data_IF_427127625758
#
_entry.id   IF_427127625758
#
_cell.length_a   1.000
_cell.length_b   1.000
_cell.length_c   1.000
_cell.angle_alpha   90.00
_cell.angle_beta   90.00
_cell.angle_gamma   90.00
#
_symmetry.space_group_name_H-M   'P 1'
#
loop_
_entity.id
_entity.type
_entity.pdbx_description
1 polymer ?
#
# COMPACT_ATOMS: atom_id res chain seq x y z
N UNK A 1 -19.67 20.76 -5.47
CA UNK A 1 -20.05 19.27 -5.64
C UNK A 1 -19.45 18.66 -3.98
N UNK A 2 -21.05 17.48 -3.73
CA UNK A 2 -20.50 16.57 -2.75
C UNK A 2 -19.67 15.12 -2.91
N UNK A 3 -18.80 15.03 -1.83
CA UNK A 3 -18.05 14.03 -2.15
C UNK A 3 -18.32 13.35 -0.90
N UNK A 4 -18.28 11.71 -1.31
CA UNK A 4 -18.12 10.81 0.00
C UNK A 4 -17.03 10.23 -0.15
N UNK A 5 -16.09 9.99 0.88
CA UNK A 5 -15.25 9.00 0.80
C UNK A 5 -15.48 7.76 1.90
N UNK A 6 -15.05 6.70 1.39
CA UNK A 6 -15.25 5.11 2.01
C UNK A 6 -14.22 4.49 2.60
N UNK A 7 -14.07 4.86 3.68
CA UNK A 7 -12.54 4.37 4.28
C UNK A 7 -11.51 5.50 4.74
N UNK A 8 -10.96 5.27 6.06
CA UNK A 8 -9.94 6.73 6.18
C UNK A 8 -9.20 5.52 6.31
N UNK A 9 -8.33 4.53 5.37
CA UNK A 9 -7.47 4.41 5.37
C UNK A 9 -5.97 4.86 4.58
N UNK A 10 -5.30 4.22 4.46
CA UNK A 10 -3.94 4.96 3.38
C UNK A 10 -4.46 6.10 2.19
N UNK A 11 -4.83 5.28 1.62
CA UNK A 11 -5.89 5.37 0.28
C UNK A 11 -7.42 6.42 0.71
N UNK A 12 -7.63 5.78 1.56
CA UNK A 12 -8.79 7.25 1.75
C UNK A 12 -8.58 8.40 2.66
N UNK A 13 -7.54 8.67 3.04
CA UNK A 13 -6.43 10.02 3.85
C UNK A 13 -6.14 10.54 2.76
N UNK A 14 -5.24 10.09 1.96
CA UNK A 14 -4.35 10.36 0.69
C UNK A 14 -5.79 10.88 -0.23
N UNK A 15 -6.49 10.34 -0.62
CA UNK A 15 -7.83 11.17 -1.31
C UNK A 15 -8.33 11.99 -1.09
N UNK A 16 -8.53 12.21 -0.12
CA UNK A 16 -9.19 13.34 0.14
C UNK A 16 -7.98 14.75 0.20
N UNK A 17 -7.05 14.56 0.93
CA UNK A 17 -5.93 15.44 0.60
C UNK A 17 -5.52 16.31 -0.78
N UNK A 18 -5.73 15.25 -1.16
CA UNK A 18 -5.40 15.17 -2.87
C UNK A 18 -6.36 15.96 -3.91
N UNK A 19 -7.51 15.65 -3.57
CA UNK A 19 -8.88 16.64 -3.67
C UNK A 19 -8.74 17.59 -3.31
N UNK A 20 -8.56 17.68 -2.19
CA UNK A 20 -8.63 19.33 -1.28
C UNK A 20 -7.59 20.37 -2.30
N UNK A 21 -5.91 19.70 -2.24
CA UNK A 21 -5.13 20.38 -2.80
C UNK A 21 -5.69 20.76 -4.61
N UNK A 22 -6.58 19.98 -5.61
CA UNK A 22 -6.10 19.75 -6.75
C UNK A 22 -7.82 20.08 -7.37
N UNK A 23 -8.52 20.13 -6.65
CA UNK A 23 -10.18 20.16 -7.39
C UNK A 23 -9.85 21.80 -7.38
N UNK A 24 -10.48 22.54 -8.74
CA UNK A 24 -10.68 23.68 -8.77
C UNK A 24 -11.94 24.56 -7.77
N UNK A 25 -11.61 25.71 -7.26
CA UNK A 25 -12.74 26.42 -6.97
C UNK A 25 -13.97 26.06 -7.74
N UNK A 26 -15.16 26.12 -7.24
CA UNK A 26 -16.65 26.32 -7.73
C UNK A 26 -16.61 27.69 -8.33
N UNK A 27 -17.54 27.96 -9.28
CA UNK A 27 -17.84 29.31 -9.92
C UNK A 27 -18.81 30.12 -8.80
N UNK A 28 -19.46 29.10 -8.75
CA UNK A 28 -20.73 29.60 -7.50
C UNK A 28 -19.92 30.02 -6.14
N UNK A 29 -18.64 30.07 -6.11
CA UNK A 29 -17.94 30.17 -4.74
C UNK A 29 -18.67 29.14 -3.38
N UNK A 30 -19.08 28.45 -3.62
CA UNK A 30 -19.40 27.49 -2.66
C UNK A 30 -18.14 26.44 -2.46
N UNK A 31 -17.47 25.90 -1.78
CA UNK A 31 -16.71 25.15 -1.31
C UNK A 31 -17.32 23.68 -2.00
N UNK A 32 -16.33 22.33 -2.03
CA UNK A 32 -16.67 21.66 -2.28
C UNK A 32 -16.77 20.74 -0.77
N UNK A 33 -17.73 19.96 -0.63
CA UNK A 33 -18.55 19.46 0.69
C UNK A 33 -17.78 17.81 0.76
N UNK A 34 -17.12 17.78 1.67
CA UNK A 34 -16.46 16.16 2.09
C UNK A 34 -17.00 15.85 2.87
N UNK A 35 -16.84 14.59 2.84
CA UNK A 35 -17.16 13.58 3.96
C UNK A 35 -16.83 12.29 4.00
N UNK A 36 -15.78 11.65 4.81
CA UNK A 36 -15.10 10.95 5.14
C UNK A 36 -15.92 9.33 6.04
N UNK A 37 -16.15 8.40 5.71
CA UNK A 37 -17.30 7.55 6.61
C UNK A 37 -16.30 6.46 6.62
N UNK A 38 -16.01 6.04 8.32
CA UNK A 38 -14.68 5.26 8.28
C UNK A 38 -15.76 4.15 9.82
N UNK A 39 -15.69 2.85 9.97
CA UNK A 39 -16.41 1.91 10.27
C UNK A 39 -15.53 1.63 11.43
N UNK A 40 -14.58 2.48 12.11
CA UNK A 40 -14.02 2.22 12.87
C UNK A 40 -13.30 3.43 13.70
N UNK A 41 -13.05 3.70 15.19
CA UNK A 41 -12.53 4.90 15.60
C UNK A 41 -10.93 4.88 14.87
N UNK A 42 -10.86 6.26 14.45
CA UNK A 42 -9.56 6.79 13.94
C UNK A 42 -8.45 7.63 14.83
N UNK A 43 -8.80 7.93 16.46
CA UNK A 43 -8.09 8.30 17.01
C UNK A 43 -6.85 8.16 16.94
N UNK A 44 -5.97 9.10 17.16
CA UNK A 44 -4.53 8.91 16.59
C UNK A 44 -4.03 8.81 17.85
N UNK A 45 -4.34 9.38 19.07
CA UNK A 45 -3.26 9.45 20.29
C UNK A 45 -3.45 7.68 20.96
N UNK A 46 -4.82 6.88 20.61
CA UNK A 46 -4.72 5.39 21.00
C UNK A 46 -3.12 4.84 20.90
N UNK A 47 -2.38 4.53 22.08
CA UNK A 47 -1.23 3.62 21.90
C UNK A 47 -1.38 2.17 21.28
N UNK A 48 -0.35 1.59 21.06
CA UNK A 48 -0.90 -0.01 20.55
C UNK A 48 -0.80 -0.80 21.64
N UNK A 49 -0.63 -0.57 22.55
CA UNK A 49 -0.74 -1.08 24.17
C UNK A 49 -2.19 -1.54 24.38
N UNK A 50 -2.88 -0.38 23.91
CA UNK A 50 -4.54 0.29 24.43
C UNK A 50 -5.36 -0.60 23.51
N UNK A 51 -5.18 -0.98 22.32
CA UNK A 51 -5.58 -1.67 21.14
C UNK A 51 -6.07 -2.79 21.22
N UNK A 52 -5.38 -3.76 22.58
CA UNK A 52 -6.07 -5.00 22.36
C UNK A 52 -7.41 -5.57 22.56
N UNK A 53 -7.51 -6.31 21.96
CA UNK A 53 -8.53 -7.16 22.04
C UNK A 53 -10.46 -6.64 21.21
N UNK A 54 -10.48 -5.39 20.85
CA UNK A 54 -11.81 -5.20 20.54
C UNK A 54 -11.75 -5.36 19.59
N UNK A 55 -13.36 -5.52 19.06
CA UNK A 55 -13.86 -5.44 17.55
C UNK A 55 -14.08 -4.18 16.67
N UNK A 56 -13.35 -3.06 17.68
CA UNK A 56 -13.90 -1.74 17.36
C UNK A 56 -13.10 -1.06 16.55
N UNK A 57 -11.41 -2.24 16.31
CA UNK A 57 -10.51 -1.10 15.50
C UNK A 57 -9.66 -1.98 13.72
N UNK A 58 -9.65 -1.06 13.41
CA UNK A 58 -9.43 -1.05 11.92
C UNK A 58 -8.41 -2.15 12.02
N UNK A 59 -8.03 -2.54 10.88
CA UNK A 59 -7.07 -4.09 10.10
C UNK A 59 -5.61 -2.59 9.75
N UNK A 60 -6.15 -1.50 9.52
CA UNK A 60 -4.88 -0.55 9.21
C UNK A 60 -4.40 0.14 10.54
N UNK A 61 -4.80 0.04 11.64
CA UNK A 61 -4.66 0.33 13.44
C UNK A 61 -3.85 -1.08 13.91
N UNK A 62 -4.44 -2.14 13.25
CA UNK A 62 -3.62 -3.21 14.04
C UNK A 62 -1.86 -3.69 13.46
N UNK A 63 -1.22 -3.27 14.88
CA UNK A 63 0.30 -3.11 14.76
C UNK A 63 0.84 -4.57 14.41
N UNK A 64 1.96 -4.33 13.12
CA UNK A 64 1.73 -6.10 12.96
C UNK A 64 2.99 -6.03 11.46
N UNK A 65 2.36 -5.13 10.87
CA UNK A 65 3.00 -5.36 9.63
C UNK A 65 3.68 -4.39 9.54
N UNK A 66 5.13 -4.12 8.57
CA UNK A 66 6.19 -3.29 8.44
C UNK A 66 5.58 -3.49 6.60
N UNK A 67 6.08 -2.34 5.97
CA UNK A 67 5.53 -2.02 5.13
C UNK A 67 6.79 -1.51 4.00
N UNK A 68 7.16 -1.70 2.77
CA UNK A 68 8.39 -0.69 2.17
C UNK A 68 7.46 0.21 1.27
N UNK A 69 7.64 1.75 1.65
CA UNK A 69 6.81 2.66 0.00
C UNK A 69 8.45 3.19 -0.67
N UNK A 70 8.54 2.96 -2.17
CA UNK A 70 9.12 2.85 -3.36
C UNK A 70 9.01 4.37 -3.27
N UNK A 71 10.28 4.55 -4.40
CA UNK A 71 10.11 5.79 -5.07
C UNK A 71 8.51 6.46 -5.63
N UNK A 72 8.74 5.65 -6.29
CA UNK A 72 7.20 5.87 -6.97
C UNK A 72 5.86 6.85 -5.68
N UNK A 73 6.10 5.86 -4.66
CA UNK A 73 4.81 6.36 -3.43
C UNK A 73 5.02 7.41 -2.51
N UNK A 74 6.62 7.60 -2.36
CA UNK A 74 6.74 9.07 -2.05
C UNK A 74 7.29 9.95 -3.04
N UNK A 75 7.01 10.02 -4.10
CA UNK A 75 7.00 11.30 -4.99
C UNK A 75 5.90 11.31 -5.02
N UNK A 76 4.66 10.37 -4.61
CA UNK A 76 2.93 10.96 -4.66
C UNK A 76 3.39 11.83 -3.07
N UNK A 77 3.35 11.32 -2.27
CA UNK A 77 4.06 11.87 -0.91
C UNK A 77 4.41 13.18 -0.81
N UNK A 78 5.49 13.30 -1.78
CA UNK A 78 6.52 14.16 -1.48
C UNK A 78 5.73 15.74 -2.31
N UNK A 79 5.15 15.11 -3.43
CA UNK A 79 3.73 16.23 -4.43
C UNK A 79 3.47 17.07 -3.28
N UNK A 80 2.30 16.10 -2.75
CA UNK A 80 1.35 16.54 -1.74
C UNK A 80 1.52 17.31 -0.65
N UNK A 81 2.65 17.11 0.35
CA UNK A 81 3.09 17.44 1.41
C UNK A 81 4.71 17.20 1.28
N UNK A 82 5.71 18.02 1.42
CA UNK A 82 7.20 17.86 1.57
C UNK A 82 7.56 17.15 3.05
N UNK A 83 6.55 17.91 4.42
CA UNK A 83 6.71 17.66 5.46
C UNK A 83 6.16 16.67 5.95
N UNK A 84 5.17 16.24 5.10
CA UNK A 84 4.35 14.93 5.87
C UNK A 84 5.90 14.07 5.27
N UNK A 85 6.46 14.08 3.96
CA UNK A 85 7.04 13.43 3.40
C UNK A 85 8.64 13.21 4.47
N UNK A 86 8.50 14.08 5.05
CA UNK A 86 9.89 14.06 5.89
C UNK A 86 9.28 13.16 7.62
N UNK A 87 8.33 13.82 7.82
CA UNK A 87 7.73 12.86 9.22
C UNK A 87 7.37 11.21 9.18
N UNK A 88 7.21 10.91 7.21
CA UNK A 88 7.18 9.31 7.21
C UNK A 88 8.36 8.80 7.76
N UNK A 89 9.54 9.60 6.90
CA UNK A 89 10.67 8.89 6.80
C UNK A 89 11.40 9.59 8.06
N UNK A 90 11.38 9.96 9.11
CA UNK A 90 11.57 10.02 9.94
C UNK A 90 11.14 9.20 11.07
N UNK A 91 10.12 8.67 11.09
CA UNK A 91 9.49 8.11 11.31
C UNK A 91 9.72 6.25 10.91
N UNK A 92 10.77 6.16 9.62
CA UNK A 92 10.99 5.27 9.30
C UNK A 92 12.49 4.79 9.07
N UNK A 93 12.74 4.22 8.27
CA UNK A 93 14.22 3.87 7.75
C UNK A 93 14.70 3.92 6.56
N UNK A 94 15.40 4.64 5.94
CA UNK A 94 15.95 4.41 4.60
C UNK A 94 16.98 3.55 3.62
N UNK A 95 16.11 2.52 3.16
CA UNK A 95 16.55 1.33 2.87
C UNK A 95 17.54 1.55 0.84
N UNK A 96 18.60 1.47 0.82
CA UNK A 96 19.36 1.97 -0.41
C UNK A 96 19.45 0.39 -1.20
N UNK A 97 19.58 -0.38 -0.59
CA UNK A 97 19.92 -1.90 -0.82
C UNK A 97 18.83 -3.25 -1.00
N UNK A 98 18.49 -3.84 -1.46
CA UNK A 98 17.94 -5.30 -1.51
C UNK A 98 18.57 -6.16 -1.64
N UNK A 99 18.75 -6.66 -0.81
CA UNK A 99 19.67 -8.68 -0.75
C UNK A 99 18.80 -9.19 -0.87
N UNK A 100 19.32 -10.33 -1.39
CA UNK A 100 18.72 -11.61 -2.06
C UNK A 100 19.21 -12.60 -0.92
N UNK A 101 18.83 -13.21 0.09
CA UNK A 101 19.70 -14.33 0.42
C UNK A 101 18.90 -15.99 0.57
N UNK A 102 20.38 -16.70 0.57
CA UNK A 102 19.80 -18.06 0.78
C UNK A 102 18.98 -18.35 2.65
N UNK A 103 18.69 -19.39 2.68
CA UNK A 103 18.14 -19.84 4.39
C UNK A 103 19.49 -19.93 5.20
N UNK A 104 20.58 -19.93 4.86
CA UNK A 104 21.82 -19.49 5.21
C UNK A 104 22.91 -18.47 5.34
N UNK A 105 21.61 -17.64 5.28
CA UNK A 105 22.33 -16.10 5.17
C UNK A 105 23.63 -15.52 4.14
N UNK A 106 23.55 -16.54 3.32
CA UNK A 106 24.90 -16.38 1.98
C UNK A 106 24.04 -15.31 1.16
N UNK A 107 24.40 -13.73 0.86
CA UNK A 107 23.80 -13.10 -0.31
C UNK A 107 24.20 -13.48 -1.20
N UNK A 108 22.84 -13.66 -2.32
CA UNK A 108 23.08 -14.64 -3.75
C UNK A 108 23.02 -13.38 -4.71
N UNK A 109 22.64 -12.32 -4.59
CA UNK A 109 22.02 -11.43 -5.31
C UNK A 109 21.77 -10.30 -4.92
N UNK A 110 22.14 -8.73 -4.93
CA UNK A 110 21.90 -7.39 -4.59
C UNK A 110 21.54 -6.55 -5.53
N UNK A 111 20.65 -5.95 -5.37
CA UNK A 111 19.78 -4.85 -5.73
C UNK A 111 19.77 -3.45 -5.23
N UNK A 112 19.95 -2.22 -6.39
CA UNK A 112 19.58 -0.90 -5.82
C UNK A 112 18.99 0.01 -6.94
N UNK A 113 17.52 -0.26 -5.92
CA UNK A 113 16.57 0.31 -7.16
C UNK A 113 17.14 1.84 -7.65
N UNK A 114 17.16 2.51 -6.19
CA UNK A 114 17.48 4.14 -6.40
C UNK A 114 18.90 4.32 -7.32
N UNK A 115 19.60 3.19 -7.33
CA UNK A 115 20.95 3.57 -8.22
C UNK A 115 21.70 3.90 -7.59
N UNK A 116 23.14 4.11 -7.88
CA UNK A 116 24.19 4.80 -7.68
C UNK A 116 23.68 6.42 -7.94
N UNK A 117 23.75 7.24 -6.69
CA UNK A 117 24.18 8.65 -6.96
C UNK A 117 24.74 9.15 -8.09
N UNK A 118 24.48 9.87 -9.01
CA UNK A 118 25.36 10.37 -10.28
C UNK A 118 26.35 10.73 -9.53
N UNK A 119 27.62 10.59 -9.96
CA UNK A 119 28.73 10.89 -9.52
C UNK A 119 29.27 13.07 -9.99
N UNK A 120 28.28 12.75 -11.23
CA UNK A 120 28.39 14.21 -12.26
C UNK A 120 27.86 15.14 -11.05
N UNK A 121 26.39 14.99 -10.42
CA UNK A 121 25.96 16.19 -10.01
C UNK A 121 24.56 16.24 -10.97
N UNK A 122 24.81 15.95 -12.02
CA UNK A 122 23.21 16.37 -13.02
C UNK A 122 21.84 15.39 -13.27
N UNK A 123 22.04 14.15 -12.43
CA UNK A 123 21.08 13.23 -11.96
C UNK A 123 20.24 13.38 -11.09
N UNK A 124 19.27 13.30 -11.33
CA UNK A 124 17.96 13.86 -10.34
C UNK A 124 18.10 12.25 -9.47
N UNK A 125 18.78 12.99 -8.05
CA UNK A 125 18.55 11.96 -7.35
C UNK A 125 17.21 11.00 -7.12
N UNK A 126 17.01 9.79 -7.22
CA UNK A 126 16.00 8.75 -6.71
C UNK A 126 16.19 8.79 -5.41
N UNK A 127 15.16 8.77 -4.43
CA UNK A 127 14.76 8.43 -3.60
C UNK A 127 15.08 6.82 -3.23
N UNK A 128 15.88 6.03 -1.75
CA UNK A 128 15.14 4.99 -1.59
C UNK A 128 14.26 4.59 -1.08
N UNK A 129 13.76 3.30 -0.97
CA UNK A 129 12.78 2.35 -0.39
C UNK A 129 12.35 3.00 1.10
N UNK A 130 11.54 3.58 1.53
CA UNK A 130 11.59 3.83 2.87
C UNK A 130 10.47 2.82 3.81
N UNK A 131 11.34 1.91 4.58
CA UNK A 131 10.96 1.26 5.83
C UNK A 131 10.38 1.34 6.32
N UNK A 132 9.01 1.42 6.90
CA UNK A 132 8.52 1.59 8.04
C UNK A 132 6.74 0.98 8.23
N UNK A 133 6.62 1.28 9.35
CA UNK A 133 5.51 0.31 10.15
C UNK A 133 3.64 0.92 9.25
N UNK A 134 3.56 0.50 9.23
CA UNK A 134 1.68 0.79 8.12
C UNK A 134 1.06 1.34 8.60
N UNK A 135 1.08 1.66 10.29
CA UNK A 135 0.17 2.48 11.35
C UNK A 135 1.27 3.83 11.65
N UNK A 136 2.70 3.66 11.21
CA UNK A 136 3.15 5.26 10.87
C UNK A 136 2.90 6.00 9.91
N UNK A 137 2.96 5.54 8.32
CA UNK A 137 2.73 5.87 7.07
C UNK A 137 1.01 6.35 7.43
N UNK A 138 0.16 5.58 7.91
CA UNK A 138 -1.45 5.66 8.06
C UNK A 138 -1.71 7.42 9.00
N UNK A 139 -0.69 7.04 10.01
CA UNK A 139 -1.19 8.18 11.40
C UNK A 139 0.04 9.32 10.70
N UNK A 140 0.70 9.21 9.88
CA UNK A 140 1.01 11.19 9.19
C UNK A 140 0.20 11.65 8.26
N UNK A 141 -0.68 10.74 7.34
CA UNK A 141 -1.82 10.86 6.41
C UNK A 141 -2.93 11.29 7.31
N UNK A 142 -3.61 10.76 8.09
CA UNK A 142 -4.67 11.09 9.20
C UNK A 142 -4.50 12.13 9.87
N UNK A 143 -3.17 12.45 10.71
CA UNK A 143 -2.95 13.82 11.23
C UNK A 143 -3.63 15.16 10.17
N UNK A 144 -3.39 14.68 8.95
CA UNK A 144 -3.58 15.98 8.27
C UNK A 144 -5.44 15.64 7.41
N UNK A 145 -6.01 14.84 8.31
CA UNK A 145 -7.46 15.38 7.48
C UNK A 145 -8.03 15.54 8.64
N UNK A 146 -8.87 16.61 8.81
CA UNK A 146 -9.63 16.87 10.29
C UNK A 146 -10.34 16.56 10.39
N UNK A 147 -11.00 16.29 12.03
CA UNK A 147 -11.37 15.47 12.43
C UNK A 147 -13.21 15.49 12.44
N UNK A 148 -13.70 17.09 11.56
CA UNK A 148 -14.70 17.37 11.37
C UNK A 148 -15.53 16.48 10.12
N UNK A 149 -14.17 16.38 9.49
CA UNK A 149 -14.39 15.51 8.10
C UNK A 149 -14.94 14.23 8.13
N UNK A 150 -14.29 13.24 9.38
CA UNK A 150 -14.43 12.19 9.72
C UNK A 150 -15.77 11.44 10.58
N UNK A 151 -16.06 10.66 10.00
CA UNK A 151 -17.58 10.13 11.13
C UNK A 151 -17.81 8.37 10.86
N UNK A 152 -17.28 8.34 12.17
CA UNK A 152 -17.25 7.10 12.50
C UNK A 152 -18.38 6.42 12.20
N UNK A 153 -18.63 5.97 10.84
CA UNK A 153 -20.24 5.02 10.80
C UNK A 153 -19.76 4.27 10.01
N UNK A 154 -20.33 2.81 10.16
CA UNK A 154 -20.07 1.74 9.28
C UNK A 154 -21.31 1.77 8.25
N UNK A 155 -20.52 1.62 6.69
CA UNK A 155 -21.62 1.87 5.47
C UNK A 155 -22.14 0.26 6.04
N UNK A 156 -23.48 0.45 5.39
CA UNK A 156 -24.05 -1.39 4.37
C UNK A 156 -24.08 -1.36 2.97
N UNK A 157 -24.77 0.03 2.56
CA UNK A 157 -24.55 0.16 0.89
C UNK A 157 -24.71 1.40 0.55
N UNK A 158 -24.05 0.83 -1.04
CA UNK A 158 -23.80 1.95 -2.21
C UNK A 158 -24.08 1.89 -2.99
N UNK A 159 -25.26 2.35 -3.30
CA UNK A 159 -26.36 2.59 -4.55
C UNK A 159 -25.66 3.61 -5.44
N UNK A 160 -24.96 3.30 -7.04
CA UNK A 160 -24.75 4.43 -7.94
C UNK A 160 -25.82 4.64 -8.87
N UNK A 161 -26.37 5.70 -9.13
CA UNK A 161 -27.72 6.39 -9.87
C UNK A 161 -27.03 7.08 -10.69
N UNK A 162 -27.80 6.61 -12.22
CA UNK A 162 -27.54 7.08 -13.67
C UNK A 162 -27.97 8.36 -13.62
N UNK A 163 -29.15 8.67 -12.61
CA UNK A 163 -29.90 10.36 -12.45
C UNK A 163 -29.51 10.21 -10.79
N UNK A 164 -29.48 11.69 -10.77
CA UNK A 164 -29.13 11.95 -9.59
C UNK A 164 -28.28 12.16 -8.63
N UNK A 165 -28.38 11.74 -7.40
CA UNK A 165 -27.40 11.51 -6.63
C UNK A 165 -27.12 10.25 -5.95
N UNK A 166 -25.08 10.15 -5.81
CA UNK A 166 -25.48 8.41 -4.96
C UNK A 166 -26.02 8.01 -4.30
N UNK A 167 -26.11 7.36 -3.50
CA UNK A 167 -26.76 7.31 -2.15
C UNK A 167 -25.81 6.52 -1.18
N UNK A 168 -25.54 6.31 0.02
CA UNK A 168 -24.47 5.79 0.99
C UNK A 168 -25.45 5.82 2.26
N UNK A 169 -25.95 4.14 2.55
CA UNK A 169 -26.79 3.57 3.69
C UNK A 169 -25.68 2.66 4.78
N UNK A 170 -26.38 3.05 5.72
CA UNK A 170 -25.90 3.04 7.38
C UNK A 170 -26.24 1.36 7.94
N UNK A 171 -25.48 0.85 8.37
CA UNK A 171 -25.14 -0.23 9.44
C UNK A 171 -26.54 -0.43 10.57
N UNK A 172 -26.07 1.01 11.24
CA UNK A 172 -27.18 1.62 12.31
C UNK A 172 -28.53 1.89 11.93
N UNK A 173 -28.73 2.42 10.59
CA UNK A 173 -29.72 2.58 10.41
C UNK A 173 -30.37 3.86 10.34
N UNK A 174 -28.84 5.13 10.56
CA UNK A 174 -28.93 6.20 10.32
C UNK A 174 -29.62 6.41 8.91
N UNK A 175 -29.98 8.07 8.99
CA UNK A 175 -30.27 8.78 7.71
C UNK A 175 -29.21 8.49 6.24
N UNK A 176 -29.49 7.66 5.45
CA UNK A 176 -28.78 7.87 4.03
C UNK A 176 -27.84 8.97 3.52
N UNK A 177 -26.88 9.24 3.18
CA UNK A 177 -26.23 10.01 2.95
C UNK A 177 -26.13 10.07 1.12
N UNK A 178 -26.09 11.65 0.53
CA UNK A 178 -26.19 11.38 -0.99
C UNK A 178 -24.76 12.48 -1.22
N UNK A 179 -24.50 11.98 -2.35
CA UNK A 179 -23.34 12.93 -3.19
C UNK A 179 -23.24 12.54 -4.71
N UNK A 180 -22.32 13.38 -4.87
CA UNK A 180 -22.24 13.93 -6.47
C UNK A 180 -21.28 12.97 -6.77
N UNK A 181 -20.39 12.19 -6.14
CA UNK A 181 -19.08 11.39 -6.36
C UNK A 181 -18.96 10.55 -5.03
N UNK A 182 -18.72 9.61 -5.24
CA UNK A 182 -18.56 8.26 -3.98
C UNK A 182 -17.62 7.30 -4.26
N UNK A 183 -16.41 7.84 -3.33
CA UNK A 183 -14.86 7.05 -3.53
C UNK A 183 -15.07 5.86 -3.00
N UNK A 184 -14.76 4.65 -3.34
CA UNK A 184 -14.67 3.33 -2.87
C UNK A 184 -13.14 2.91 -1.93
N UNK A 185 -13.11 3.27 -0.65
CA UNK A 185 -11.19 3.17 -0.41
C UNK A 185 -11.34 2.28 0.62
N UNK A 186 -12.15 1.28 0.83
CA UNK A 186 -12.76 0.67 1.87
C UNK A 186 -11.99 -0.67 1.76
N UNK A 187 -11.03 -0.89 1.25
CA UNK A 187 -10.24 -1.90 0.86
C UNK A 187 -10.71 -3.10 0.24
N UNK A 188 -10.05 -4.07 0.44
CA UNK A 188 -10.01 -5.59 -0.14
C UNK A 188 -11.79 -6.03 0.03
N UNK A 189 -12.31 -6.04 1.03
CA UNK A 189 -13.34 -6.46 1.58
C UNK A 189 -14.37 -5.44 1.73
N UNK A 190 -14.41 -4.24 0.87
CA UNK A 190 -15.19 -3.03 0.72
C UNK A 190 -16.44 -3.27 0.57
N UNK A 191 -17.42 -2.70 0.48
CA UNK A 191 -18.80 -3.01 0.02
C UNK A 191 -18.96 -1.61 -1.09
N UNK A 192 -18.18 -1.04 -1.49
CA UNK A 192 -18.38 0.35 -2.79
C UNK A 192 -18.54 -0.40 -4.01
N UNK A 193 -17.70 -2.10 -4.14
CA UNK A 193 -17.14 -2.67 -4.95
C UNK A 193 -18.75 -2.97 -5.99
N UNK A 194 -19.24 -3.05 -4.92
CA UNK A 194 -20.75 -4.04 -5.51
C UNK A 194 -21.64 -2.83 -6.01
N UNK A 195 -21.65 -1.73 -5.62
CA UNK A 195 -22.38 -0.51 -6.63
C UNK A 195 -21.82 -0.87 -8.13
N UNK A 196 -21.01 -1.02 -8.21
CA UNK A 196 -20.44 -1.32 -9.97
C UNK A 196 -21.10 -2.08 -10.71
N UNK A 197 -21.54 -3.10 -9.94
CA UNK A 197 -22.37 -4.26 -10.33
C UNK A 197 -23.54 -4.59 -10.29
N UNK A 198 -24.60 -3.66 -10.33
CA UNK A 198 -25.79 -3.62 -9.86
C UNK A 198 -26.63 -4.94 -10.39
N UNK A 199 -27.51 -5.44 -9.24
CA UNK A 199 -28.21 -6.63 -10.03
C UNK A 199 -27.67 -8.24 -10.13
N UNK A 200 -26.13 -7.98 -9.65
CA UNK A 200 -25.67 -9.28 -9.18
C UNK A 200 -26.19 -9.54 -7.66
N UNK A 201 -26.71 -10.92 -7.57
CA UNK A 201 -27.25 -11.17 -5.95
C UNK A 201 -25.63 -11.45 -5.29
N UNK A 202 -24.43 -12.12 -5.74
CA UNK A 202 -23.15 -12.11 -5.35
C UNK A 202 -22.20 -10.93 -5.83
N UNK A 203 -21.20 -11.12 -5.28
CA UNK A 203 -19.65 -10.53 -6.14
C UNK A 203 -19.18 -11.16 -6.99
N UNK A 204 -19.53 -11.14 -8.43
CA UNK A 204 -19.31 -11.34 -9.12
C UNK A 204 -17.58 -11.37 -9.35
N UNK A 205 -16.53 -10.83 -8.43
CA UNK A 205 -15.21 -10.82 -8.70
C UNK A 205 -14.73 -10.61 -6.76
N UNK A 206 -15.21 -12.00 -6.34
CA UNK A 206 -15.00 -11.99 -4.45
C UNK A 206 -13.10 -12.42 -4.86
N UNK A 207 -12.96 -11.59 -3.82
CA UNK A 207 -11.17 -11.79 -3.20
C UNK A 207 -10.95 -13.50 -3.10
N UNK A 208 -9.87 -14.12 -3.41
CA UNK A 208 -9.90 -15.05 -3.40
C UNK A 208 -8.60 -14.87 -2.53
N UNK A 209 -8.33 -16.44 -1.48
CA UNK A 209 -7.52 -16.95 -0.88
C UNK A 209 -6.49 -17.40 -1.77
N UNK A 210 -4.56 -17.17 -1.64
CA UNK A 210 -3.49 -17.54 -2.34
C UNK A 210 -3.09 -18.70 -1.33
N UNK A 211 -3.39 -19.46 -0.58
CA UNK A 211 -2.55 -20.25 -0.24
C UNK A 211 -1.78 -19.95 0.39
N UNK A 212 -1.33 -18.57 1.03
CA UNK A 212 -0.17 -17.92 1.75
C UNK A 212 -0.60 -17.16 3.22
N UNK A 213 -0.12 -17.72 4.17
CA UNK A 213 0.26 -16.52 5.22
C UNK A 213 1.30 -15.94 5.40
N UNK A 214 1.47 -14.64 6.02
CA UNK A 214 2.36 -14.12 6.39
C UNK A 214 2.24 -14.00 8.12
N UNK A 215 3.42 -13.48 8.44
CA UNK A 215 3.64 -13.54 10.16
C UNK A 215 4.34 -12.84 10.22
N UNK A 216 4.62 -12.06 11.14
CA UNK A 216 5.75 -10.80 10.91
C UNK A 216 5.91 -9.53 12.69
N UNK A 217 6.40 -9.14 13.01
CA UNK A 217 6.70 -8.07 14.11
C UNK A 217 8.11 -8.05 14.11
N UNK A 218 8.35 -7.01 15.46
CA UNK A 218 9.36 -6.31 15.72
C UNK A 218 10.15 -7.09 16.85
N UNK A 219 11.83 -6.31 16.31
CA UNK A 219 12.80 -7.51 17.71
C UNK A 219 13.67 -6.40 17.76
N UNK A 220 14.38 -6.14 19.06
CA UNK A 220 15.26 -4.97 19.28
C UNK A 220 16.23 -5.15 18.36
N UNK A 221 16.96 -4.39 17.60
CA UNK A 221 18.16 -4.21 17.06
C UNK A 221 19.20 -4.45 17.68
N UNK A 222 19.65 -4.31 18.75
CA UNK A 222 20.65 -5.03 19.90
C UNK A 222 20.83 -6.43 19.94
N UNK A 223 19.79 -7.29 19.33
CA UNK A 223 19.92 -8.51 18.87
C UNK A 223 20.34 -9.32 17.94
N UNK A 224 20.42 -8.47 16.84
CA UNK A 224 20.63 -9.24 15.68
C UNK A 224 21.93 -7.68 15.23
N UNK A 225 22.32 -6.99 16.09
CA UNK A 225 23.41 -5.83 15.54
C UNK A 225 24.25 -6.85 15.39
N UNK A 226 25.14 -6.24 14.31
CA UNK A 226 26.18 -6.47 13.38
C UNK A 226 26.10 -7.93 12.39
N UNK A 227 24.65 -8.51 12.29
CA UNK A 227 24.40 -9.23 11.37
C UNK A 227 23.15 -8.55 10.16
N UNK A 228 22.93 -7.83 10.51
CA UNK A 228 22.19 -6.66 9.77
C UNK A 228 22.73 -5.71 9.34
N UNK A 229 22.39 -5.86 7.67
CA UNK A 229 23.73 -4.55 7.23
C UNK A 229 23.07 -3.53 7.03
N UNK A 230 23.84 -2.41 7.44
CA UNK A 230 22.53 -0.64 7.26
C UNK A 230 22.52 -0.21 6.19
N UNK A 231 21.36 0.07 5.65
CA UNK A 231 20.80 0.68 4.79
C UNK A 231 20.35 -0.44 3.58
N UNK A 232 20.09 -1.79 4.31
CA UNK A 232 19.39 -3.22 3.61
C UNK A 232 18.16 -3.54 4.33
N UNK A 233 17.35 -3.37 3.04
CA UNK A 233 16.47 -4.75 2.96
C UNK A 233 16.42 -6.44 2.26
N UNK A 234 16.61 -7.29 3.58
CA UNK A 234 16.91 -8.60 3.32
C UNK A 234 15.66 -9.58 3.14
N UNK A 235 15.74 -10.05 1.94
CA UNK A 235 14.95 -11.49 1.43
C UNK A 235 15.84 -12.40 1.37
N UNK A 236 15.48 -13.25 2.41
CA UNK A 236 15.65 -14.90 2.60
C UNK A 236 14.65 -15.81 2.28
N UNK A 237 15.43 -16.40 1.22
CA UNK A 237 14.52 -17.55 0.68
C UNK A 237 14.95 -19.49 1.20
N UNK A 238 13.98 -19.50 1.31
CA UNK A 238 13.84 -21.10 1.27
C UNK A 238 13.44 -22.19 0.74
N UNK A 239 13.60 -23.69 0.76
CA UNK A 239 12.85 -24.54 -0.06
C UNK A 239 11.00 -24.62 1.08
N UNK A 240 11.14 -23.95 1.64
CA UNK A 240 9.34 -24.47 2.54
C UNK A 240 9.20 -23.21 3.23
N UNK A 241 9.83 -21.92 2.75
CA UNK A 241 9.26 -20.79 2.61
C UNK A 241 9.70 -19.51 2.31
N UNK A 242 9.61 -18.31 2.88
CA UNK A 242 10.35 -16.84 2.72
C UNK A 242 10.48 -16.08 4.09
N UNK A 243 11.29 -15.64 4.69
CA UNK A 243 11.62 -14.29 5.57
C UNK A 243 12.25 -13.33 4.89
N UNK A 244 11.73 -12.00 5.28
CA UNK A 244 12.12 -10.71 5.28
C UNK A 244 12.53 -9.85 6.81
N UNK A 245 13.63 -9.38 6.70
CA UNK A 245 13.91 -8.77 7.49
C UNK A 245 14.49 -7.45 7.13
N UNK A 246 14.71 -5.88 8.46
CA UNK A 246 15.02 -4.98 8.22
C UNK A 246 15.11 -3.87 8.82
N UNK A 247 15.96 -2.92 9.08
CA UNK A 247 15.73 -2.15 10.17
C UNK A 247 14.73 -1.08 9.79
N UNK A 248 13.70 -0.41 11.32
CA UNK A 248 12.33 -0.26 11.11
C UNK A 248 12.46 0.94 11.15
N UNK A 249 13.54 1.58 12.07
CA UNK A 249 13.51 3.08 12.19
C UNK A 249 15.15 3.74 12.76
N UNK A 250 15.50 4.75 11.86
CA UNK A 250 16.68 5.63 12.25
C UNK A 250 16.69 6.22 14.14
N UNK A 251 18.00 6.34 14.39
CA UNK A 251 18.35 7.05 15.40
C UNK A 251 17.58 8.17 15.62
N UNK A 252 17.41 8.30 17.14
CA UNK A 252 17.11 9.86 17.12
C UNK A 252 17.47 10.87 16.88
N UNK A 253 19.09 10.86 17.25
CA UNK A 253 20.02 11.71 16.64
C UNK A 253 20.65 12.06 15.58
N UNK A 254 20.54 10.55 14.25
CA UNK A 254 21.06 10.40 13.45
C UNK A 254 20.97 11.71 12.45
N UNK A 255 21.72 12.44 11.51
CA UNK A 255 21.42 13.37 11.13
C UNK A 255 20.93 12.77 9.76
N UNK A 256 20.20 13.28 8.80
CA UNK A 256 18.92 13.04 7.76
C UNK A 256 18.30 12.11 7.95
N UNK A 257 17.93 11.65 9.47
CA UNK A 257 17.22 10.64 9.50
C UNK A 257 15.30 11.19 8.84
N UNK A 258 15.73 11.72 8.32
CA UNK A 258 14.30 12.89 7.70
C UNK A 258 14.15 12.45 5.98
N UNK A 259 15.51 12.37 5.88
CA UNK A 259 15.95 12.10 3.95
C UNK A 259 15.77 10.96 3.63
N UNK A 260 14.88 11.05 2.80
CA UNK A 260 14.34 9.64 1.58
C UNK A 260 15.78 9.38 0.93
N UNK A 261 16.48 10.28 0.89
CA UNK A 261 18.08 10.07 0.08
C UNK A 261 19.22 9.31 0.70
N UNK A 262 19.08 9.86 2.00
CA UNK A 262 20.24 9.01 3.16
C UNK A 262 20.21 7.86 3.65
N UNK A 263 21.05 7.16 4.12
CA UNK A 263 21.05 5.94 5.04
C UNK A 263 21.68 6.19 6.40
N UNK A 264 20.53 6.41 7.48
CA UNK A 264 20.80 7.07 8.75
C UNK A 264 21.60 6.20 9.81
N UNK A 265 22.06 5.87 10.79
CA UNK A 265 21.98 4.93 11.42
C UNK A 265 20.87 4.14 11.86
N UNK A 266 21.33 2.98 12.57
CA UNK A 266 20.13 2.60 12.97
C UNK A 266 19.68 2.92 14.10
N UNK A 267 18.42 2.88 14.79
CA UNK A 267 17.84 2.75 15.44
C UNK A 267 17.51 1.52 16.56
N UNK A 268 16.16 1.25 17.67
CA UNK A 268 16.24 0.48 18.28
C UNK A 268 15.89 -0.72 17.59
N UNK A 269 14.86 -0.69 16.34
CA UNK A 269 14.18 -2.04 16.29
C UNK A 269 14.16 -2.39 14.78
N UNK A 270 14.03 -3.60 14.69
CA UNK A 270 14.38 -4.48 13.06
C UNK A 270 12.89 -5.31 12.94
N UNK A 271 12.05 -4.57 11.41
CA UNK A 271 11.19 -5.37 11.35
C UNK A 271 11.24 -6.68 10.72
N UNK A 272 10.55 -7.77 11.23
CA UNK A 272 10.50 -9.07 10.48
C UNK A 272 8.96 -9.15 9.95
N UNK A 273 9.48 -10.55 8.82
CA UNK A 273 8.18 -11.41 8.29
C UNK A 273 8.43 -12.50 7.64
N UNK A 274 7.55 -13.27 8.26
CA UNK A 274 7.56 -14.57 7.22
C UNK A 274 6.77 -15.25 6.18
N UNK A 275 6.87 -15.19 4.69
CA UNK A 275 5.49 -15.75 4.58
C UNK A 275 5.47 -17.56 4.06
N UNK A 276 4.52 -17.97 4.35
CA UNK A 276 4.73 -19.72 3.79
C UNK A 276 3.24 -20.30 4.11
N UNK A 277 3.11 -21.59 3.04
CA UNK A 277 2.30 -22.16 2.38
C UNK A 277 1.23 -22.44 3.50
N UNK A 278 0.16 -22.20 3.32
CA UNK A 278 -0.95 -22.91 4.31
C UNK A 278 -2.31 -22.89 3.73
N UNK A 279 -2.83 -24.47 3.17
CA UNK A 279 -3.72 -24.77 2.24
C UNK A 279 -5.33 -24.12 2.73
N UNK A 280 -5.39 -24.31 3.96
CA UNK A 280 -6.91 -23.70 4.29
C UNK A 280 -6.78 -22.18 5.17
N UNK A 281 -7.79 -21.66 4.62
CA UNK A 281 -7.58 -20.62 5.09
C UNK A 281 -7.86 -20.18 6.80
N UNK A 282 -6.46 -19.57 7.04
CA UNK A 282 -6.82 -19.59 8.83
C UNK A 282 -7.94 -18.38 8.91
N UNK A 283 -8.53 -18.60 10.12
CA UNK A 283 -9.26 -17.84 10.50
C UNK A 283 -8.90 -16.45 11.31
N UNK A 284 -8.16 -15.18 11.19
CA UNK A 284 -6.82 -14.21 12.21
C UNK A 284 -8.06 -14.26 13.64
N UNK A 285 -8.86 -14.47 13.78
CA UNK A 285 -9.65 -14.44 15.21
C UNK A 285 -9.35 -15.59 16.16
N UNK A 286 -9.04 -16.79 15.48
CA UNK A 286 -9.56 -17.65 16.11
C UNK A 286 -8.21 -18.23 16.08
N UNK A 287 -7.35 -17.87 15.49
CA UNK A 287 -5.34 -18.62 15.66
C UNK A 287 -4.93 -18.33 17.00
N UNK A 288 -4.24 -19.95 17.29
CA UNK A 288 -3.45 -20.05 18.79
C UNK A 288 -2.65 -19.21 17.89
N UNK A 289 -1.99 -18.13 18.97
CA UNK A 289 -0.62 -17.54 18.98
C UNK A 289 0.83 -18.10 19.30
N UNK A 290 0.35 -19.52 20.06
CA UNK A 290 1.79 -20.69 20.21
C UNK A 290 1.95 -21.28 19.51
N UNK A 291 1.04 -21.71 18.85
CA UNK A 291 1.12 -23.05 17.54
C UNK A 291 1.46 -22.12 16.40
N UNK A 292 1.26 -20.88 16.31
CA UNK A 292 1.95 -20.24 14.94
C UNK A 292 3.28 -19.88 15.44
N UNK A 293 3.62 -19.77 16.45
CA UNK A 293 5.13 -19.54 16.47
C UNK A 293 5.97 -20.88 16.74
N UNK A 294 5.34 -22.46 17.19
CA UNK A 294 5.35 -23.38 17.24
C UNK A 294 5.78 -23.86 15.60
N UNK A 295 4.75 -23.72 14.65
CA UNK A 295 4.83 -23.61 13.56
C UNK A 295 6.05 -22.58 12.67
N UNK A 296 6.25 -21.57 12.81
CA UNK A 296 7.29 -20.71 12.54
C UNK A 296 8.50 -21.26 12.93
N UNK A 297 8.64 -21.79 13.61
CA UNK A 297 9.94 -22.20 14.27
C UNK A 297 10.04 -23.65 14.02
N UNK A 298 9.27 -24.74 13.59
CA UNK A 298 9.60 -25.87 13.20
C UNK A 298 10.16 -26.38 11.40
N UNK A 299 9.19 -24.81 10.89
CA UNK A 299 9.50 -24.83 9.38
C UNK A 299 10.59 -23.88 9.45
N UNK A 300 11.54 -23.04 10.25
CA UNK A 300 12.76 -22.88 9.95
C UNK A 300 14.18 -23.22 10.67
N UNK A 301 13.47 -24.39 11.55
CA UNK A 301 14.66 -24.82 12.59
C UNK A 301 16.09 -25.64 11.32
N UNK A 302 15.86 -25.58 10.32
CA UNK A 302 17.31 -25.72 9.55
C UNK A 302 17.83 -24.37 8.91
N UNK A 303 17.65 -23.38 9.14
CA UNK A 303 17.49 -22.28 8.55
C UNK A 303 18.81 -21.93 9.36
N UNK A 304 19.99 -20.85 9.35
CA UNK A 304 21.35 -20.84 9.55
C UNK A 304 21.74 -19.62 9.18
N UNK A 305 20.46 -18.36 8.70
CA UNK A 305 20.82 -16.89 8.99
C UNK A 305 20.43 -16.61 10.37
N UNK A 306 21.59 -16.01 10.83
CA UNK A 306 21.61 -15.49 12.03
C UNK A 306 20.88 -14.44 12.61
N UNK A 307 20.01 -13.80 11.76
CA UNK A 307 18.97 -13.09 12.57
C UNK A 307 17.95 -13.81 12.27
N UNK A 308 17.50 -14.29 11.56
CA UNK A 308 16.27 -15.59 11.13
C UNK A 308 16.44 -16.25 12.73
N UNK A 309 17.52 -16.74 13.17
CA UNK A 309 17.53 -17.72 14.21
C UNK A 309 17.60 -16.82 15.58
N UNK A 310 18.22 -15.67 15.97
CA UNK A 310 17.56 -14.58 16.96
C UNK A 310 16.27 -14.23 16.53
N UNK A 311 15.64 -13.76 15.64
CA UNK A 311 14.16 -13.76 15.02
C UNK A 311 13.20 -14.90 15.89
N UNK A 312 13.36 -15.80 15.92
CA UNK A 312 13.14 -17.28 16.05
C UNK A 312 13.09 -17.59 17.56
N UNK A 313 14.18 -17.27 18.47
CA UNK A 313 14.26 -17.90 19.81
C UNK A 313 13.59 -16.50 20.66
N UNK A 314 13.42 -15.20 20.28
CA UNK A 314 12.81 -14.19 20.99
C UNK A 314 11.51 -13.45 20.77
N UNK A 315 11.08 -14.12 19.32
CA UNK A 315 9.92 -13.06 19.05
C UNK A 315 8.35 -13.93 19.02
N UNK A 316 7.42 -12.73 19.65
CA UNK A 316 6.31 -12.84 19.97
C UNK A 316 5.08 -13.12 18.67
N UNK A 317 4.50 -13.55 18.32
CA UNK A 317 3.75 -13.95 17.35
C UNK A 317 2.76 -12.68 17.97
N UNK A 318 2.23 -12.36 17.17
CA UNK A 318 0.39 -11.43 17.81
C UNK A 318 -0.61 -11.78 16.37
N UNK A 319 -0.56 -12.33 15.52
CA UNK A 319 -1.31 -12.27 14.35
C UNK A 319 -1.07 -13.22 13.22
N UNK A 320 -1.93 -13.46 12.46
CA UNK A 320 -0.71 -13.91 11.17
C UNK A 320 -2.35 -13.37 9.68
N UNK A 321 -1.33 -13.19 8.95
CA UNK A 321 -2.20 -12.63 7.79
C UNK A 321 -2.43 -13.59 6.79
N UNK A 322 -3.85 -13.49 6.15
CA UNK A 322 -3.96 -14.67 5.07
C UNK A 322 -3.55 -13.80 3.82
N UNK A 323 -2.82 -14.21 2.68
CA UNK A 323 -2.95 -13.44 1.41
C UNK A 323 -4.03 -13.66 0.55
N UNK A 324 -4.72 -12.35 0.46
CA UNK A 324 -5.77 -12.32 -0.56
C UNK A 324 -5.57 -11.68 -1.73
N UNK A 325 -6.04 -11.54 -2.75
CA UNK A 325 -6.23 -10.80 -3.69
C UNK A 325 -7.28 -10.43 -4.54
N UNK A 326 -7.48 -9.87 -5.62
CA UNK A 326 -8.59 -9.06 -6.00
C UNK A 326 -8.58 -9.85 -7.36
N UNK A 327 -9.43 -10.55 -8.29
CA UNK A 327 -9.32 -10.34 -9.44
C UNK A 327 -9.13 -9.41 -10.20
N UNK A 328 -8.73 -8.58 -11.56
CA UNK A 328 -9.10 -7.80 -12.13
C UNK A 328 -10.07 -7.53 -12.77
N UNK A 329 -10.33 -6.15 -12.21
CA UNK A 329 -12.31 -5.67 -12.10
C UNK A 329 -12.34 -5.18 -13.84
N UNK A 330 -14.06 -5.73 -14.45
CA UNK A 330 -13.83 -4.71 -16.34
C UNK A 330 -13.89 -3.31 -15.78
N UNK A 331 -14.79 -2.73 -14.33
CA UNK A 331 -14.40 -1.23 -14.56
C UNK A 331 -14.22 -0.92 -12.98
N UNK A 332 -13.81 0.17 -12.55
CA UNK A 332 -13.34 1.19 -11.28
C UNK A 332 -14.20 2.34 -11.20
N UNK A 333 -15.40 2.44 -12.16
CA UNK A 333 -15.95 3.15 -12.10
C UNK A 333 -17.67 2.97 -12.88
N UNK A 334 -18.87 3.57 -11.93
CA UNK A 334 -19.94 3.35 -12.19
C UNK A 334 -21.20 4.78 -11.74
N UNK A 335 -21.32 5.86 -12.66
CA UNK A 335 -22.17 6.49 -12.23
C UNK A 335 -22.04 7.61 -11.28
N UNK A 336 -20.78 7.49 -10.93
CA UNK A 336 -20.24 8.48 -10.01
C UNK A 336 -19.29 8.03 -8.96
N UNK A 337 -19.66 6.92 -8.54
CA UNK A 337 -19.02 5.61 -7.92
C UNK A 337 -17.57 5.28 -8.62
N UNK A 338 -16.32 5.84 -7.84
CA UNK A 338 -15.05 5.23 -7.98
C UNK A 338 -14.12 4.16 -6.76
N UNK A 339 -13.47 3.50 -7.59
CA UNK A 339 -12.86 2.59 -6.76
C UNK A 339 -11.38 3.20 -7.13
N UNK A 340 -10.67 3.03 -5.77
CA UNK A 340 -9.18 3.47 -5.71
C UNK A 340 -8.82 2.53 -4.51
N UNK A 341 -7.44 2.16 -4.70
CA UNK A 341 -6.43 1.01 -4.16
C UNK A 341 -7.15 -0.28 -3.33
N UNK A 342 -6.99 -0.57 -2.84
CA UNK A 342 -7.42 -2.05 -2.70
C UNK A 342 -8.41 -2.44 -2.80
N UNK A 343 -9.66 -1.06 -3.12
CA UNK A 343 -11.11 -1.62 -3.30
C UNK A 343 -10.76 -1.91 -4.83
N UNK A 344 -10.26 -1.24 -5.40
CA UNK A 344 -9.97 -1.30 -6.85
C UNK A 344 -9.39 -2.71 -7.32
N UNK A 345 -8.06 -3.20 -6.64
CA UNK A 345 -6.72 -3.85 -7.34
C UNK A 345 -6.04 -4.68 -6.18
N UNK A 346 -6.63 -5.20 -4.84
CA UNK A 346 -5.99 -5.77 -3.60
C UNK A 346 -4.81 -6.50 -4.89
N UNK A 347 -3.64 -5.94 -4.61
CA UNK A 347 -2.27 -6.84 -4.58
C UNK A 347 -1.78 -7.54 -3.86
N UNK A 348 -1.08 -8.87 -4.04
CA UNK A 348 -0.55 -9.65 -3.51
C UNK A 348 1.07 -9.30 -2.55
N UNK A 349 1.11 -9.51 -1.67
CA UNK A 349 2.34 -9.05 -0.59
C UNK A 349 3.62 -8.93 -1.38
N UNK A 350 3.64 -9.94 -2.25
CA UNK A 350 4.59 -9.99 -2.94
C UNK A 350 5.46 -8.98 -3.74
N UNK A 351 4.30 -8.14 -3.99
CA UNK A 351 4.81 -6.80 -4.76
C UNK A 351 5.46 -6.24 -4.62
N UNK A 352 5.29 -5.77 -3.11
CA UNK A 352 5.89 -4.48 -2.07
C UNK A 352 4.99 -3.88 -2.60
N UNK A 353 4.06 -3.50 -3.44
CA UNK A 353 3.48 -2.09 -4.20
C UNK A 353 2.46 -1.52 -3.39
N UNK A 354 1.41 -2.36 -2.89
CA UNK A 354 0.13 -2.01 -2.52
C UNK A 354 0.00 -0.45 -1.98
N UNK A 355 0.89 0.00 -1.32
CA UNK A 355 0.42 1.37 -0.09
C UNK A 355 1.07 2.23 -1.84
N UNK A 356 2.12 1.98 -2.60
CA UNK A 356 2.69 2.70 -3.72
C UNK A 356 1.35 3.26 -4.62
N UNK A 357 1.15 1.72 -5.02
CA UNK A 357 -0.30 1.88 -5.88
C UNK A 357 -1.53 2.46 -6.01
N UNK A 358 -1.54 2.12 -4.62
CA UNK A 358 -3.00 3.38 -3.54
C UNK A 358 -2.37 4.92 -3.83
N UNK A 359 -1.45 5.23 -3.41
CA UNK A 359 -1.36 6.72 -4.00
C UNK A 359 -1.04 7.15 -5.37
N UNK A 360 -0.45 5.61 -6.11
CA UNK A 360 -0.90 6.48 -7.70
C UNK A 360 -2.01 6.55 -8.09
N UNK A 361 -3.15 5.85 -7.24
CA UNK A 361 -3.83 5.83 -8.01
C UNK A 361 -4.80 6.99 -7.54
N UNK A 362 -4.67 7.47 -6.05
CA UNK A 362 -5.24 8.45 -6.23
C UNK A 362 -5.02 10.28 -6.37
N UNK A 363 -3.64 9.98 -6.38
CA UNK A 363 -2.84 11.63 -7.24
C UNK A 363 -3.68 11.63 -9.42
N UNK A 364 -3.29 10.30 -9.52
CA UNK A 364 -4.10 9.64 -10.87
C UNK A 364 -5.30 10.38 -11.23
N UNK A 365 -6.23 9.95 -10.31
CA UNK A 365 -7.49 10.03 -10.56
C UNK A 365 -7.86 11.73 -10.15
N UNK A 366 -7.42 12.33 -9.13
CA UNK A 366 -7.32 13.42 -8.70
C UNK A 366 -7.12 14.62 -9.60
N UNK A 367 -6.14 14.48 -10.41
CA UNK A 367 -5.34 15.29 -11.44
C UNK A 367 -6.64 15.03 -12.51
N UNK A 368 -6.76 14.16 -12.79
CA UNK A 368 -7.85 14.04 -14.50
C UNK A 368 -8.90 14.97 -13.83
N UNK A 369 -9.68 14.19 -12.71
CA UNK A 369 -11.01 14.86 -12.07
C UNK A 369 -10.64 16.73 -11.32
N UNK A 370 -9.95 16.88 -11.53
CA UNK A 370 -9.22 18.50 -11.86
C UNK A 370 -9.47 18.96 -12.69
N UNK A 371 -8.72 18.27 -13.85
CA UNK A 371 -8.20 19.12 -15.33
C UNK A 371 -10.11 19.00 -15.86
N UNK A 372 -10.71 18.05 -15.98
CA UNK A 372 -12.20 18.53 -16.47
C UNK A 372 -12.86 18.94 -15.40
N UNK A 373 -12.75 18.95 -14.18
CA UNK A 373 -13.54 19.85 -13.84
C UNK A 373 -13.62 21.04 -14.15
N UNK A 374 -12.06 21.81 -13.84
CA UNK A 374 -11.85 22.87 -14.40
C UNK A 374 -12.04 23.50 -16.04
N UNK A 375 -12.29 22.32 -16.84
CA UNK A 375 -12.94 22.42 -18.12
C UNK A 375 -14.28 22.36 -18.25
N UNK A 376 -14.95 21.87 -16.95
CA UNK A 376 -16.35 22.39 -16.99
C UNK A 376 -16.65 23.69 -16.59
N UNK A 377 -15.77 24.09 -15.55
CA UNK A 377 -16.31 25.56 -15.00
C UNK A 377 -16.04 26.57 -15.78
N UNK A 378 -15.03 26.56 -16.90
CA UNK A 378 -14.46 27.60 -18.31
C UNK A 378 -15.48 27.42 -18.80
N UNK A 379 -16.12 26.59 -19.20
CA UNK A 379 -17.00 26.36 -20.20
C UNK A 379 -18.27 26.92 -20.59
N UNK A 380 -18.87 26.68 -18.76
CA UNK A 380 -20.04 27.23 -18.22
C UNK A 380 -20.40 28.28 -17.74
N UNK A 381 -19.39 28.64 -17.07
CA UNK A 381 -19.19 29.83 -16.38
C UNK A 381 -20.03 30.03 -14.81
N UNK A 382 -20.55 28.78 -14.32
CA UNK A 382 -21.49 28.11 -13.52
C UNK A 382 -20.84 26.57 -13.39
N UNK A 383 -21.46 26.45 -12.07
CA UNK A 383 -21.08 25.22 -11.52
C UNK A 383 -22.36 24.00 -12.49
N UNK A 384 -21.84 22.81 -12.94
CA UNK A 384 -22.01 21.80 -13.43
C UNK A 384 -23.72 21.45 -12.74
N UNK A 385 -24.44 21.37 -13.85
CA UNK A 385 -26.08 20.74 -13.31
C UNK A 385 -25.98 19.34 -13.18
N UNK A 386 -24.99 19.19 -13.80
CA UNK A 386 -24.46 17.27 -13.74
C UNK A 386 -23.22 16.90 -13.22
N UNK A 387 -22.32 16.37 -12.57
CA UNK A 387 -21.15 16.03 -12.21
C UNK A 387 -20.44 14.86 -12.67
N UNK A 388 -22.04 13.81 -13.39
CA UNK A 388 -21.81 12.72 -13.71
C UNK A 388 -20.48 12.61 -14.82
N UNK A 389 -20.81 13.54 -15.71
CA UNK A 389 -20.00 13.23 -16.99
C UNK A 389 -19.07 13.79 -16.74
N UNK A 390 -18.60 14.50 -16.23
CA UNK A 390 -16.83 15.29 -15.46
C UNK A 390 -16.46 13.86 -15.03
N UNK A 391 -17.11 13.38 -13.77
CA UNK A 391 -16.46 12.27 -13.30
C UNK A 391 -16.50 11.08 -13.95
N UNK A 392 -17.06 11.21 -14.77
CA UNK A 392 -17.46 9.73 -16.23
C UNK A 392 -15.60 10.07 -16.81
N UNK A 393 -15.72 11.18 -17.42
CA UNK A 393 -14.44 11.30 -18.39
C UNK A 393 -13.25 11.39 -17.44
N UNK A 394 -12.94 11.72 -16.36
CA UNK A 394 -12.06 11.39 -15.43
C UNK A 394 -11.75 9.88 -14.97
N UNK A 395 -12.61 9.34 -14.65
CA UNK A 395 -12.28 7.86 -14.57
C UNK A 395 -12.45 7.04 -15.14
N UNK A 396 -12.76 7.57 -16.36
CA UNK A 396 -11.90 6.73 -17.84
C UNK A 396 -10.24 6.92 -17.48
N UNK A 397 -9.65 7.91 -17.89
CA UNK A 397 -8.61 8.48 -18.07
C UNK A 397 -7.90 7.38 -17.37
N UNK A 398 -8.26 7.81 -15.87
CA UNK A 398 -7.75 7.13 -14.68
C UNK A 398 -7.81 5.60 -14.89
N UNK A 399 -8.38 4.77 -15.30
CA UNK A 399 -8.61 3.76 -15.73
C UNK A 399 -7.89 3.35 -17.10
N UNK A 400 -7.67 3.87 -18.08
CA UNK A 400 -6.95 3.69 -19.17
C UNK A 400 -5.35 3.55 -19.10
N UNK A 401 -5.11 4.51 -18.06
CA UNK A 401 -3.77 4.59 -17.53
C UNK A 401 -3.49 3.16 -16.52
N UNK A 402 -4.29 3.05 -15.37
CA UNK A 402 -4.08 2.58 -14.52
C UNK A 402 -3.58 0.63 -14.20
N UNK A 403 -5.42 0.52 -15.54
CA UNK A 403 -6.11 -0.91 -14.89
C UNK A 403 -4.41 -1.55 -15.98
N UNK A 404 -4.08 -1.26 -16.84
CA UNK A 404 -2.84 -1.88 -17.80
C UNK A 404 -1.45 -2.03 -16.99
N UNK A 405 -1.43 -0.54 -16.24
CA UNK A 405 -0.29 -0.78 -14.74
C UNK A 405 -0.12 -1.78 -14.18
N UNK A 406 -1.53 -1.85 -13.09
CA UNK A 406 -1.83 -2.56 -12.14
C UNK A 406 -0.95 -3.83 -12.63
N UNK A 407 -1.98 -4.56 -13.60
CA UNK A 407 -2.26 -6.20 -13.60
C UNK A 407 -0.96 -6.22 -14.27
N UNK A 408 0.09 -5.26 -15.26
CA UNK A 408 1.43 -6.09 -14.98
C UNK A 408 2.24 -6.53 -13.80
N UNK A 409 2.06 -5.28 -12.59
CA UNK A 409 2.00 -5.34 -11.19
C UNK A 409 1.51 -6.68 -10.57
N UNK A 410 0.77 -6.92 -11.33
CA UNK A 410 -0.13 -8.57 -10.55
C UNK A 410 0.01 -9.48 -11.00
N UNK A 411 0.44 -9.60 -12.36
CA UNK A 411 1.09 -10.94 -13.31
C UNK A 411 2.47 -11.25 -12.47
N UNK A 412 3.36 -10.03 -12.43
CA UNK A 412 4.78 -10.35 -12.14
C UNK A 412 4.50 -10.42 -10.51
N UNK A 413 3.81 -10.10 -9.50
CA UNK A 413 3.62 -10.74 -8.40
C UNK A 413 3.50 -11.97 -8.14
N UNK A 414 2.32 -12.50 -9.03
CA UNK A 414 1.77 -13.75 -8.89
C UNK A 414 3.13 -14.79 -9.07
N UNK A 415 3.46 -14.29 -10.36
CA UNK A 415 4.57 -15.22 -10.45
C UNK A 415 6.14 -15.44 -9.62
N UNK A 416 6.24 -14.16 -8.72
CA UNK A 416 6.98 -14.18 -7.66
C UNK A 416 6.32 -15.08 -6.02
N UNK A 417 5.09 -14.76 -6.16
CA UNK A 417 5.19 -15.66 -4.97
C UNK A 417 4.46 -17.39 -5.49
N UNK A 418 4.35 -17.97 -6.49
CA UNK A 418 4.47 -18.64 -6.29
C UNK A 418 6.27 -19.66 -6.22
N UNK A 419 6.99 -18.87 -5.89
CA UNK A 419 8.61 -19.40 -5.67
C UNK A 419 8.37 -19.33 -4.02
N UNK A 420 7.53 -18.70 -3.34
CA UNK A 420 7.31 -18.93 -1.71
C UNK A 420 6.79 -19.93 -1.38
N UNK A 421 6.12 -21.08 -2.66
CA UNK A 421 5.76 -22.42 -2.10
C UNK A 421 6.84 -23.22 -1.60
N UNK A 422 6.27 -24.36 -0.74
CA UNK A 422 6.99 -26.00 -0.93
C UNK A 422 7.75 -25.88 -1.67
N UNK A 423 9.26 -26.61 -1.42
CA UNK A 423 9.89 -26.59 -3.05
C UNK A 423 10.85 -28.19 -2.00
N UNK A 424 11.08 -29.11 -3.52
CA UNK A 424 12.08 -30.03 -2.91
C UNK A 424 13.44 -29.06 -2.92
N UNK A 425 14.52 -30.30 -2.45
CA UNK A 425 15.64 -29.35 -1.72
C UNK A 425 16.73 -29.25 -3.36
N UNK A 426 16.31 -30.03 -4.11
CA UNK A 426 17.18 -30.24 -5.86
C UNK A 426 16.47 -28.61 -6.40
N UNK A 427 14.97 -28.48 -6.25
CA UNK A 427 14.22 -27.07 -7.15
C UNK A 427 15.25 -26.05 -5.97
N UNK A 428 15.27 -25.97 -4.78
CA UNK A 428 16.06 -24.79 -3.99
C UNK A 428 17.24 -24.43 -4.30
N UNK A 429 17.66 -25.52 -4.73
CA UNK A 429 19.42 -25.28 -5.04
C UNK A 429 19.65 -24.66 -6.56
N UNK A 430 18.51 -25.36 -7.44
CA UNK A 430 18.45 -24.93 -8.42
C UNK A 430 18.20 -23.19 -8.50
N UNK A 431 16.84 -22.84 -7.70
CA UNK A 431 16.62 -21.28 -7.45
C UNK A 431 18.04 -20.36 -7.23
N UNK A 432 18.57 -20.82 -6.00
CA UNK A 432 20.00 -20.43 -5.71
C UNK A 432 21.09 -20.47 -6.66
N UNK A 433 21.10 -21.18 -7.29
CA UNK A 433 22.13 -20.98 -8.64
C UNK A 433 21.80 -19.99 -9.17
N UNK A 434 20.62 -20.06 -9.53
CA UNK A 434 19.84 -18.85 -10.60
C UNK A 434 20.32 -17.57 -10.07
N UNK A 435 19.62 -17.56 -8.70
CA UNK A 435 20.19 -16.18 -8.19
C UNK A 435 21.07 -15.72 -8.33
N UNK A 436 22.04 -16.73 -7.71
CA UNK A 436 23.42 -16.55 -7.47
C UNK A 436 24.09 -16.09 -8.92
N UNK A 437 23.71 -16.58 -10.42
CA UNK A 437 24.43 -16.38 -11.53
C UNK A 437 23.65 -14.92 -11.86
N UNK A 438 22.23 -14.93 -11.67
CA UNK A 438 21.36 -13.31 -12.46
C UNK A 438 22.52 -12.47 -11.54
N UNK A 439 22.54 -11.92 -9.94
CA UNK A 439 23.41 -11.19 -9.14
C UNK A 439 24.97 -10.96 -10.20
N UNK A 440 25.29 -11.66 -10.86
CA UNK A 440 26.47 -11.14 -11.67
C UNK A 440 25.94 -10.16 -12.62
N UNK A 441 24.59 -10.26 -13.01
CA UNK A 441 23.45 -9.32 -14.24
C UNK A 441 23.27 -8.29 -13.30
N UNK A 442 23.48 -7.38 -12.22
CA UNK A 442 22.73 -6.58 -11.56
C UNK A 442 22.06 -5.69 -12.59
N UNK A 443 21.73 -5.21 -13.52
CA UNK A 443 21.36 -4.80 -14.37
C UNK A 443 19.88 -5.27 -14.88
N UNK A 444 19.98 -6.79 -14.87
CA UNK A 444 19.01 -7.21 -15.05
C UNK A 444 17.71 -7.71 -14.48
N UNK A 445 18.28 -7.65 -13.21
CA UNK A 445 17.35 -7.60 -12.30
C UNK A 445 16.59 -6.80 -11.83
N UNK A 446 17.30 -5.05 -11.95
CA UNK A 446 17.56 -4.02 -11.27
C UNK A 446 16.22 -3.19 -12.28
N UNK A 447 16.28 -3.38 -13.72
CA UNK A 447 16.08 -2.79 -14.72
C UNK A 447 14.40 -3.15 -14.71
N UNK A 448 13.98 -4.34 -14.58
CA UNK A 448 12.50 -4.25 -13.98
C UNK A 448 11.79 -3.51 -12.80
N UNK A 449 12.59 -3.32 -11.70
CA UNK A 449 11.87 -2.52 -10.27
C UNK A 449 12.17 -1.46 -10.61
N UNK A 450 13.46 -1.10 -11.14
CA UNK A 450 13.71 0.58 -11.41
C UNK A 450 12.80 1.39 -12.20
N UNK A 451 12.03 0.75 -13.51
CA UNK A 451 10.93 1.00 -13.90
C UNK A 451 9.85 1.12 -13.19
N UNK A 452 9.75 0.25 -12.30
CA UNK A 452 8.68 0.40 -11.20
C UNK A 452 8.69 1.48 -10.43
N UNK A 453 10.05 1.24 -10.00
CA UNK A 453 10.02 2.97 -8.56
C UNK A 453 10.25 3.89 -9.17
N UNK A 454 10.67 4.04 -10.17
CA UNK A 454 10.60 5.18 -11.49
C UNK A 454 9.52 5.81 -11.83
N UNK A 455 8.62 4.78 -11.74
CA UNK A 455 7.38 5.62 -12.66
C UNK A 455 6.64 6.43 -11.55
N UNK A 456 6.56 7.62 -12.71
CA UNK A 456 5.95 8.90 -11.97
C UNK A 456 4.69 9.23 -12.50
N UNK A 457 3.52 8.78 -11.89
CA UNK A 457 2.24 8.99 -12.09
C UNK A 457 1.67 10.23 -12.89
N UNK A 458 2.36 11.93 -11.97
CA UNK A 458 1.92 12.88 -12.08
C UNK A 458 2.27 13.23 -13.85
N UNK A 459 3.29 12.99 -13.81
CA UNK A 459 4.44 13.03 -15.47
C UNK A 459 3.43 12.46 -16.47
N UNK A 460 3.05 11.08 -16.19
CA UNK A 460 2.47 10.34 -17.48
C UNK A 460 0.83 11.18 -17.37
N UNK A 461 0.17 11.61 -16.21
CA UNK A 461 -1.37 12.44 -16.67
C UNK A 461 -1.04 13.79 -17.21
N UNK A 462 0.29 13.96 -16.90
CA UNK A 462 0.69 15.00 -17.65
C UNK A 462 0.65 15.29 -19.03
N UNK A 463 1.44 13.92 -19.89
CA UNK A 463 1.42 13.98 -20.78
C UNK A 463 0.19 13.35 -21.43
N UNK A 464 -0.75 12.99 -20.90
CA UNK A 464 -1.69 13.03 -22.03
C UNK A 464 -3.02 13.99 -21.60
N UNK A 465 -2.63 14.70 -20.89
CA UNK A 465 -3.88 15.69 -20.91
C UNK A 465 -3.09 16.77 -21.98
N UNK A 466 -1.76 17.10 -22.34
CA UNK A 466 -1.55 17.82 -23.20
C UNK A 466 -0.74 16.95 -24.41
N UNK A 467 -1.02 16.07 -24.40
CA UNK A 467 -0.85 15.75 -25.74
C UNK A 467 -2.00 16.18 -27.14
N UNK A 468 -1.44 16.99 -27.65
CA UNK A 468 -2.53 17.68 -28.83
C UNK A 468 -3.44 16.51 -28.93
N UNK A 469 -4.67 17.11 -29.04
CA UNK A 469 -5.66 16.68 -30.17
C UNK A 469 -5.65 16.88 -31.43
#
# INVERSE_FOLDING_TARGET
MKIIIIGAGIAGCTIYLELRKHLPKPPSGEAHKFTVYEAYDTNIDTTSDDRGNGPTYSSTLIVGGGLGVAANGLNVIKRLDENMLREIVRGGYSCATMNMKSKNGKVLARMQPAGKPALDGKGQETMNTVACSRHGLWRELRKRVPNDVIVTRRVSEVVARSDGLNVVSFVDGSPSAEADLVIGADGLKGLAKKALFPGEKADPFPPHYEGLCGVGGFVPYSLVKGHVEIGSMNFVMGGNGFFGYFIAESALDAPHRDSPYHVSPPGESVGWWSTYSVDECPDPKSVDKEDILKQLRERHKNWKDPVICKVLETSKVTSMYPTWIMPPLPTWERDGVVLVGDAAHALPPTSGQGSSQALEDVECFSLFLSHHLGKAYESGGHDPTDYKGVIRAAAKQYMDLRQPHVKRILDHAQQSQNRKRDKTAIEEYIMYAFMWMIGWFPNVMTKPLKQLVEYDIASEVYKLLHVKS
#
